data_IF_055218431247
#
_entry.id   IF_055218431247
#
_cell.length_a   1.000
_cell.length_b   1.000
_cell.length_c   1.000
_cell.angle_alpha   90.00
_cell.angle_beta   90.00
_cell.angle_gamma   90.00
#
_symmetry.space_group_name_H-M   'P 1'
#
loop_
_entity.id
_entity.type
_entity.pdbx_description
1 polymer ?
#
# COMPACT_ATOMS: atom_id res chain seq x y z
N UNK A 1 2.54 -17.79 -3.82
CA UNK A 1 3.18 -16.60 -3.49
C UNK A 1 2.44 -16.19 -2.49
N UNK A 2 2.87 -15.30 -1.57
CA UNK A 2 2.00 -14.81 -0.48
C UNK A 2 1.87 -12.99 -1.34
N UNK A 3 0.78 -12.89 -1.01
CA UNK A 3 0.46 -11.21 -0.97
C UNK A 3 -0.15 -10.90 0.22
N UNK A 4 0.68 -9.55 0.31
CA UNK A 4 0.20 -8.54 1.28
C UNK A 4 0.09 -7.02 0.51
N UNK A 5 -1.44 -6.98 0.82
CA UNK A 5 -2.00 -5.67 0.79
C UNK A 5 -2.09 -4.92 1.93
N UNK A 6 -1.13 -3.51 2.07
CA UNK A 6 -1.09 -2.84 3.61
C UNK A 6 -1.49 -1.58 2.80
N UNK A 7 -2.74 -0.80 3.81
CA UNK A 7 -3.43 0.29 3.60
C UNK A 7 -3.48 1.39 4.24
N UNK A 8 -3.90 1.78 4.45
CA UNK A 8 -4.22 3.26 5.54
C UNK A 8 -4.07 4.52 5.28
N UNK A 9 -4.22 5.51 5.81
CA UNK A 9 -4.05 7.43 5.69
C UNK A 9 -2.63 7.68 5.38
N UNK A 10 -2.50 8.52 4.67
CA UNK A 10 -1.29 9.08 4.79
C UNK A 10 -0.18 9.27 6.31
N UNK A 11 0.87 8.92 6.35
CA UNK A 11 1.64 9.06 7.84
C UNK A 11 0.94 7.95 8.46
N UNK A 12 0.62 6.91 8.40
CA UNK A 12 -0.04 6.10 9.18
C UNK A 12 0.56 4.65 9.60
N UNK A 13 1.74 4.71 8.43
CA UNK A 13 3.45 4.34 8.76
C UNK A 13 2.87 3.09 7.86
N UNK A 14 2.18 2.70 7.12
CA UNK A 14 2.26 1.59 5.80
C UNK A 14 3.59 1.12 5.12
N UNK A 15 4.21 2.17 5.00
CA UNK A 15 5.27 1.68 4.76
C UNK A 15 7.09 0.87 5.67
N UNK A 16 6.80 1.26 7.03
CA UNK A 16 7.14 1.03 8.03
C UNK A 16 6.67 -0.68 8.09
N UNK A 17 5.65 -1.27 7.90
CA UNK A 17 5.32 -2.20 8.39
C UNK A 17 5.33 -2.90 7.03
N UNK A 18 4.95 -2.49 5.85
CA UNK A 18 5.94 -3.05 4.20
C UNK A 18 7.12 -4.00 4.67
N UNK A 19 8.64 -2.85 5.02
CA UNK A 19 9.56 -3.47 5.06
C UNK A 19 9.34 -4.41 6.24
N UNK A 20 8.83 -4.21 7.65
CA UNK A 20 8.34 -5.43 8.88
C UNK A 20 8.68 -6.35 7.94
N UNK A 21 7.31 -6.90 7.00
CA UNK A 21 6.99 -8.06 6.22
C UNK A 21 8.09 -8.31 5.43
N UNK A 22 8.97 -7.79 4.75
CA UNK A 22 10.46 -7.74 4.08
C UNK A 22 11.43 -8.35 4.93
N UNK A 23 11.52 -7.24 6.07
CA UNK A 23 12.54 -8.01 6.73
C UNK A 23 12.09 -9.70 7.41
N UNK A 24 11.35 -9.70 7.42
CA UNK A 24 10.63 -11.25 8.64
C UNK A 24 10.98 -12.51 7.24
N UNK A 25 10.60 -12.07 5.83
CA UNK A 25 10.79 -12.77 4.77
C UNK A 25 11.76 -13.02 4.46
N UNK A 26 12.87 -12.32 4.11
CA UNK A 26 14.55 -12.11 4.00
C UNK A 26 14.67 -12.83 5.10
N UNK A 27 14.52 -13.02 6.86
CA UNK A 27 14.98 -13.62 7.38
C UNK A 27 15.11 -15.06 6.79
N UNK A 28 13.98 -15.24 6.29
CA UNK A 28 13.37 -16.70 6.01
C UNK A 28 13.92 -17.35 5.25
N UNK A 29 14.99 -16.49 4.35
CA UNK A 29 15.38 -16.78 2.88
C UNK A 29 14.74 -16.89 2.32
N UNK A 30 13.55 -16.06 1.77
CA UNK A 30 12.24 -15.70 1.07
C UNK A 30 12.80 -14.53 0.39
N UNK A 31 12.36 -14.81 -0.96
CA UNK A 31 12.60 -13.62 -2.40
C UNK A 31 11.22 -12.74 -1.78
N UNK A 32 11.83 -10.95 -1.02
CA UNK A 32 10.45 -10.77 -0.99
C UNK A 32 10.58 -9.34 -1.98
N UNK A 33 9.43 -8.63 -2.39
CA UNK A 33 9.24 -7.60 -2.97
C UNK A 33 8.70 -6.65 -2.78
N UNK A 34 8.70 -5.45 -2.24
CA UNK A 34 7.52 -4.72 -2.16
C UNK A 34 7.20 -3.90 -2.89
N UNK A 35 5.99 -3.11 -3.59
CA UNK A 35 5.38 -2.68 -4.72
C UNK A 35 4.41 -1.47 -4.48
N UNK A 36 3.75 -0.83 -5.51
CA UNK A 36 2.64 0.04 -4.67
C UNK A 36 1.70 0.42 -6.33
N UNK A 37 0.65 0.30 -5.84
CA UNK A 37 -0.48 0.61 -7.01
C UNK A 37 -0.40 1.82 -7.86
N UNK A 38 0.26 3.02 -7.09
CA UNK A 38 0.51 4.60 -7.21
C UNK A 38 2.23 4.56 -8.05
N UNK A 39 2.93 3.38 -8.06
CA UNK A 39 4.20 2.99 -9.30
C UNK A 39 4.32 4.15 -10.32
N UNK A 40 3.26 3.27 -10.98
CA UNK A 40 2.89 4.21 -12.50
C UNK A 40 2.80 5.98 -12.84
N UNK A 41 2.12 5.82 -11.52
CA UNK A 41 1.39 7.20 -11.40
C UNK A 41 3.02 8.63 -10.87
N UNK A 42 3.55 7.83 -9.92
CA UNK A 42 4.50 8.13 -9.67
C UNK A 42 5.96 8.49 -10.70
N UNK A 43 5.99 7.84 -11.46
CA UNK A 43 6.56 7.70 -12.83
C UNK A 43 6.39 8.84 -13.84
N UNK A 44 4.89 8.96 -13.86
CA UNK A 44 4.62 10.12 -14.54
C UNK A 44 4.74 11.55 -13.57
N UNK A 45 4.62 11.60 -12.82
CA UNK A 45 4.64 12.71 -12.00
C UNK A 45 6.44 13.15 -12.17
N UNK A 46 7.08 12.56 -11.91
CA UNK A 46 8.69 12.69 -12.31
C UNK A 46 8.82 13.33 -13.41
N UNK A 47 7.85 12.71 -14.51
CA UNK A 47 8.30 12.93 -16.10
C UNK A 47 7.75 14.50 -16.51
N UNK A 48 6.41 14.64 -15.62
CA UNK A 48 5.84 15.88 -16.10
C UNK A 48 5.79 17.32 -14.63
N UNK A 49 6.65 16.74 -14.17
CA UNK A 49 7.29 17.95 -12.37
C UNK A 49 8.51 18.07 -12.40
N UNK A 50 9.12 18.87 -11.79
CA UNK A 50 10.44 18.82 -11.20
C UNK A 50 10.58 18.04 -10.03
N UNK A 51 9.89 16.90 -9.93
CA UNK A 51 9.99 15.82 -8.52
C UNK A 51 11.17 14.71 -9.33
N UNK A 52 11.84 15.06 -8.13
CA UNK A 52 13.41 13.75 -8.28
C UNK A 52 12.49 12.02 -7.70
N UNK A 53 11.42 12.12 -7.57
CA UNK A 53 10.86 10.83 -6.94
C UNK A 53 11.24 10.68 -5.62
N UNK A 54 12.13 10.99 -5.26
CA UNK A 54 12.71 11.04 -3.66
C UNK A 54 12.58 12.14 -2.55
N UNK A 55 12.44 13.37 -3.01
CA UNK A 55 12.45 14.11 -2.12
C UNK A 55 11.05 14.19 -1.00
N UNK A 56 10.74 15.04 -0.09
CA UNK A 56 9.59 15.47 0.72
C UNK A 56 8.69 16.05 0.16
N UNK A 57 9.11 17.04 -1.36
CA UNK A 57 8.55 17.96 -2.20
C UNK A 57 7.58 16.79 -2.78
N UNK A 58 7.15 16.14 -2.69
CA UNK A 58 6.24 14.64 -3.48
C UNK A 58 4.97 15.83 -3.54
N UNK A 59 4.62 15.96 -5.19
CA UNK A 59 3.44 16.36 -5.62
C UNK A 59 2.18 16.29 -5.72
N UNK A 60 1.41 16.10 -4.09
CA UNK A 60 0.80 15.58 -3.85
C UNK A 60 -0.81 15.81 -4.58
N UNK A 61 -0.83 17.19 -4.84
CA UNK A 61 -1.87 17.32 -5.35
C UNK A 61 -2.32 17.52 -6.89
N UNK A 62 -1.34 17.27 -7.50
CA UNK A 62 -1.01 16.38 -9.01
C UNK A 62 -1.08 14.83 -8.82
N UNK A 63 -0.10 14.24 -7.85
CA UNK A 63 -0.94 12.96 -7.66
C UNK A 63 -2.19 12.24 -7.20
N UNK A 64 -3.32 13.20 -7.05
CA UNK A 64 -4.75 12.87 -6.04
C UNK A 64 -5.34 13.19 -7.37
N UNK A 65 -5.15 14.68 -8.36
CA UNK A 65 -5.86 15.08 -9.25
C UNK A 65 -5.54 14.12 -10.45
N UNK A 66 -4.12 14.12 -11.15
CA UNK A 66 -3.86 12.76 -11.86
C UNK A 66 -4.30 11.44 -12.09
N UNK A 67 -4.46 10.97 -10.65
CA UNK A 67 -4.78 9.88 -10.58
C UNK A 67 -6.36 9.81 -10.37
N UNK A 68 -7.35 10.62 -9.93
CA UNK A 68 -8.34 11.21 -9.79
C UNK A 68 -9.12 11.31 -11.37
N UNK A 69 -8.28 11.45 -12.72
CA UNK A 69 -8.74 11.85 -13.52
C UNK A 69 -8.36 10.27 -14.36
N UNK A 70 -7.41 9.50 -14.06
CA UNK A 70 -7.07 8.25 -14.33
C UNK A 70 -8.43 7.17 -14.07
N UNK A 71 -8.45 7.37 -13.15
CA UNK A 71 -9.24 6.22 -12.08
C UNK A 71 -11.17 6.76 -12.79
N UNK A 72 -11.52 8.02 -13.27
CA UNK A 72 -13.03 8.42 -13.89
C UNK A 72 -13.12 7.83 -15.34
N UNK A 73 -11.78 7.40 -16.05
CA UNK A 73 -11.55 6.89 -16.93
C UNK A 73 -11.40 5.28 -16.75
N UNK A 74 -10.80 4.91 -16.14
CA UNK A 74 -11.02 3.34 -15.95
C UNK A 74 -10.38 3.52 -14.34
N UNK A 75 -11.52 2.71 -13.58
CA UNK A 75 -11.54 2.58 -12.07
C UNK A 75 -10.30 1.58 -11.93
N UNK A 76 -10.67 0.81 -12.47
CA UNK A 76 -9.76 -0.49 -12.16
C UNK A 76 -8.27 -0.53 -13.15
N UNK A 77 -7.67 0.84 -13.91
CA UNK A 77 -6.56 0.72 -14.33
C UNK A 77 -5.75 0.53 -13.12
N UNK A 78 -5.60 0.94 -12.12
CA UNK A 78 -4.03 0.86 -11.14
C UNK A 78 -3.83 -1.07 -10.83
N UNK A 79 -5.31 -1.17 -10.47
CA UNK A 79 -5.31 -2.97 -10.16
C UNK A 79 -4.88 -3.52 -11.38
N UNK A 80 -5.39 -3.45 -12.16
CA UNK A 80 -5.41 -4.02 -13.23
C UNK A 80 -3.60 -4.51 -13.27
N UNK A 81 -2.65 -3.16 -13.40
CA UNK A 81 -1.36 -2.99 -13.99
C UNK A 81 -0.81 -3.87 -12.64
N UNK A 82 -1.59 -3.85 -11.86
CA UNK A 82 -0.53 -4.51 -10.37
C UNK A 82 -0.81 -6.02 -10.73
N UNK A 83 -2.20 -6.63 -10.72
CA UNK A 83 -2.34 -7.67 -11.42
C UNK A 83 -1.38 -8.29 -11.86
N UNK A 84 -1.03 -7.59 -13.62
CA UNK A 84 0.13 -7.82 -14.43
C UNK A 84 0.88 -8.14 -14.24
N UNK A 85 1.73 -7.43 -13.68
CA UNK A 85 3.28 -7.06 -12.31
C UNK A 85 2.99 -8.23 -11.64
N UNK A 86 2.14 -8.71 -10.78
CA UNK A 86 1.97 -10.08 -9.90
C UNK A 86 1.86 -10.96 -10.74
N UNK A 87 1.47 -10.94 -12.22
CA UNK A 87 1.52 -12.32 -12.57
C UNK A 87 3.33 -12.44 -13.12
N UNK A 88 3.96 -11.47 -13.39
CA UNK A 88 5.38 -11.92 -13.72
C UNK A 88 6.58 -11.79 -12.44
N UNK A 89 6.06 -11.31 -11.12
CA UNK A 89 6.96 -11.64 -9.75
C UNK A 89 6.74 -12.77 -9.23
N UNK A 90 5.79 -13.50 -9.65
CA UNK A 90 5.01 -14.98 -9.31
C UNK A 90 6.28 -16.08 -9.64
N UNK A 91 6.91 -15.60 -10.85
CA UNK A 91 7.78 -16.76 -11.46
C UNK A 91 9.31 -16.10 -10.81
N UNK A 92 9.49 -15.56 -9.60
CA UNK A 92 10.89 -14.60 -9.46
C UNK A 92 11.28 -14.38 -7.93
N UNK A 93 9.37 -14.29 -7.33
CA UNK A 93 9.58 -13.74 -5.96
C UNK A 93 8.44 -14.98 -4.96
N UNK A 94 8.70 -14.67 -3.78
CA UNK A 94 8.41 -15.66 -3.00
C UNK A 94 6.84 -14.97 -2.19
N UNK A 95 7.47 -13.74 -1.85
CA UNK A 95 6.42 -12.74 -1.13
C UNK A 95 6.50 -11.35 -1.88
N UNK A 96 4.95 -11.17 -2.75
CA UNK A 96 4.99 -9.18 -2.58
C UNK A 96 4.22 -8.21 -1.74
N UNK A 97 4.27 -7.83 -1.71
CA UNK A 97 4.16 -6.60 -0.55
C UNK A 97 4.05 -5.01 -0.99
N UNK A 98 2.30 -5.35 -1.50
CA UNK A 98 2.09 -4.04 -1.78
C UNK A 98 1.42 -2.98 -0.32
N UNK A 99 2.52 -1.91 -0.94
CA UNK A 99 2.58 -0.90 0.49
C UNK A 99 1.64 0.55 0.80
N UNK A 100 0.72 0.95 -0.52
CA UNK A 100 -0.08 1.60 -0.67
C UNK A 100 -1.65 1.97 -0.87
N UNK A 101 -1.90 0.60 -0.51
CA UNK A 101 -3.21 0.68 -0.83
C UNK A 101 -4.42 1.71 -0.05
N UNK A 102 -5.41 2.05 -0.71
CA UNK A 102 -6.06 3.77 -0.37
C UNK A 102 -7.52 3.32 -0.60
N UNK A 103 -7.99 2.23 -1.42
CA UNK A 103 -9.63 1.97 -1.90
C UNK A 103 -9.85 1.04 -1.65
N UNK A 104 -11.33 0.54 -1.07
CA UNK A 104 -11.90 -1.29 -1.29
C UNK A 104 -11.45 -1.60 -2.29
N UNK A 105 -11.55 -1.19 -3.42
CA UNK A 105 -11.33 -1.82 -4.53
C UNK A 105 -9.99 -2.87 -5.01
N UNK A 106 -9.07 -1.98 -4.56
CA UNK A 106 -7.74 -2.54 -4.26
C UNK A 106 -7.44 -4.45 -3.33
N UNK A 107 -8.11 -3.71 -2.83
CA UNK A 107 -7.90 -5.36 -1.65
C UNK A 107 -8.92 -6.24 -2.40
N UNK A 108 -10.10 -5.69 -3.00
CA UNK A 108 -11.22 -6.49 -3.19
C UNK A 108 -10.51 -7.78 -4.99
N UNK A 109 -10.17 -6.27 -5.88
CA UNK A 109 -9.80 -6.86 -6.74
C UNK A 109 -7.97 -7.62 -6.50
N UNK A 110 -7.58 -7.75 -5.82
CA UNK A 110 -6.34 -8.30 -4.82
C UNK A 110 -7.00 -10.16 -4.52
N UNK A 111 -8.04 -10.27 -3.64
CA UNK A 111 -8.58 -10.67 -2.83
C UNK A 111 -9.39 -11.80 -4.43
N UNK A 112 -9.69 -11.59 -4.81
CA UNK A 112 -10.84 -11.82 -6.32
C UNK A 112 -9.82 -12.56 -7.52
N UNK A 113 -8.64 -12.19 -7.54
CA UNK A 113 -7.38 -12.42 -8.48
C UNK A 113 -6.44 -13.47 -7.57
N UNK A 114 -6.33 -13.43 -6.29
CA UNK A 114 -5.27 -14.53 -5.97
C UNK A 114 -5.69 -15.28 -4.96
N UNK A 115 -5.27 -16.30 -4.25
CA UNK A 115 -5.74 -16.78 -3.63
C UNK A 115 -5.07 -17.10 -2.21
N UNK A 116 -4.11 -16.35 -2.22
CA UNK A 116 -3.20 -16.39 -0.81
C UNK A 116 -2.70 -14.23 -1.19
N UNK A 117 -3.93 -13.96 -0.57
CA UNK A 117 -3.97 -12.68 -0.45
C UNK A 117 -4.67 -12.17 0.95
N UNK A 118 -3.49 -11.20 1.81
CA UNK A 118 -3.43 -11.45 3.31
C UNK A 118 -3.86 -9.45 3.37
N UNK A 119 -4.84 -8.88 3.67
CA UNK A 119 -5.00 -7.09 3.91
C UNK A 119 -4.83 -7.01 5.23
N UNK A 120 -4.16 -5.74 5.43
CA UNK A 120 -3.58 -5.45 6.44
C UNK A 120 -3.81 -3.79 6.56
N UNK A 121 -4.79 -3.33 7.22
CA UNK A 121 -5.38 -1.63 7.45
C UNK A 121 -3.51 -1.44 8.87
N UNK A 122 -3.17 -0.52 8.45
CA UNK A 122 -2.67 0.45 9.27
C UNK A 122 -3.53 1.98 9.70
N UNK A 123 -2.85 1.82 11.18
CA UNK A 123 -4.30 2.76 11.91
C UNK A 123 -2.65 3.40 12.40
N UNK A 124 -2.77 4.97 12.65
CA UNK A 124 -1.95 5.97 13.24
C UNK A 124 -2.53 6.45 14.16
N UNK A 125 -3.27 6.94 15.57
CA UNK A 125 -4.16 8.01 15.84
C UNK A 125 -3.36 8.89 16.72
N UNK A 126 -2.13 9.24 16.92
CA UNK A 126 -1.45 9.97 17.71
C UNK A 126 -0.29 10.76 16.09
N UNK A 127 0.02 10.62 14.58
CA UNK A 127 0.25 11.05 13.98
C UNK A 127 -0.40 12.22 13.29
N UNK A 128 -0.20 13.49 13.85
CA UNK A 128 -0.69 14.33 13.00
C UNK A 128 -0.57 14.67 11.82
N UNK A 129 -2.01 14.74 10.87
CA UNK A 129 -1.89 14.37 9.29
C UNK A 129 -1.15 15.84 8.97
N UNK A 130 0.06 15.99 8.11
CA UNK A 130 0.82 16.76 7.30
C UNK A 130 0.13 17.32 6.15
N UNK A 131 -1.13 16.86 5.85
CA UNK A 131 -2.24 17.10 4.31
C UNK A 131 -2.82 18.42 4.68
N UNK A 132 -3.00 19.42 3.64
CA UNK A 132 -3.79 20.27 3.96
C UNK A 132 -5.13 19.88 3.75
N UNK A 133 -6.03 20.45 4.44
CA UNK A 133 -8.01 20.26 4.33
C UNK A 133 -8.23 19.99 2.99
N UNK A 134 -8.05 20.35 1.54
CA UNK A 134 -7.96 19.61 0.68
C UNK A 134 -7.50 18.13 -0.04
N UNK A 135 -6.59 18.11 0.55
CA UNK A 135 -6.40 16.77 0.52
C UNK A 135 -6.65 15.45 1.51
N UNK A 136 -7.02 15.78 2.53
CA UNK A 136 -7.24 15.18 4.04
C UNK A 136 -8.61 14.45 3.32
N UNK A 137 -9.77 15.36 2.61
CA UNK A 137 -10.91 15.02 1.84
C UNK A 137 -11.04 14.42 0.65
N UNK A 138 -9.43 13.78 -0.23
CA UNK A 138 -9.64 12.89 -0.97
C UNK A 138 -9.78 12.00 -0.61
N UNK A 139 -10.76 11.38 -1.84
CA UNK A 139 -11.09 9.93 -1.44
C UNK A 139 -10.10 9.30 -1.34
N UNK A 140 -8.87 9.21 -1.52
CA UNK A 140 -8.04 8.47 -1.23
C UNK A 140 -7.75 8.45 0.16
N UNK A 141 -7.38 9.17 0.68
CA UNK A 141 -7.85 9.68 2.44
C UNK A 141 -8.88 9.36 3.09
N UNK A 142 -10.27 8.74 2.59
CA UNK A 142 -11.33 8.68 2.92
C UNK A 142 -12.14 7.43 2.91
N UNK A 143 -11.74 6.73 1.77
CA UNK A 143 -12.20 5.57 1.26
C UNK A 143 -12.59 4.13 1.64
N UNK A 144 -11.21 4.20 2.59
CA UNK A 144 -11.48 3.23 3.67
C UNK A 144 -12.01 3.65 5.12
N UNK A 145 -12.57 4.37 5.64
CA UNK A 145 -13.01 5.19 6.56
C UNK A 145 -14.69 3.98 7.04
N UNK A 146 -15.31 3.65 6.00
CA UNK A 146 -16.40 2.79 6.23
C UNK A 146 -16.05 1.55 5.21
N UNK A 147 -14.83 0.69 5.60
CA UNK A 147 -14.50 -0.46 4.91
C UNK A 147 -13.96 -1.24 5.73
N UNK A 148 -14.50 -2.58 6.30
CA UNK A 148 -14.08 -3.19 7.29
C UNK A 148 -13.68 -4.45 6.61
N UNK A 149 -13.10 -5.15 5.77
CA UNK A 149 -13.17 -6.46 5.63
C UNK A 149 -11.43 -6.44 5.47
N UNK A 150 -10.81 -6.22 6.23
CA UNK A 150 -9.36 -6.32 6.50
C UNK A 150 -9.22 -7.87 7.33
N UNK A 151 -8.05 -8.63 6.96
CA UNK A 151 -8.13 -9.86 7.87
C UNK A 151 -7.23 -9.34 8.90
N UNK A 152 -6.58 -8.21 8.93
CA UNK A 152 -5.74 -7.78 9.78
C UNK A 152 -5.58 -6.22 10.42
N UNK A 153 -6.20 -5.07 11.54
CA UNK A 153 -5.77 -3.81 11.95
C UNK A 153 -4.58 -4.30 12.77
N UNK A 154 -3.44 -3.03 12.36
CA UNK A 154 -2.33 -2.47 13.07
C UNK A 154 -2.24 -1.57 13.53
N UNK A 155 -2.33 -0.89 14.98
CA UNK A 155 -2.49 0.11 15.54
C UNK A 155 -0.69 0.44 15.43
N UNK A 156 -0.22 1.14 14.78
CA UNK A 156 1.21 1.91 14.43
C UNK A 156 1.74 3.03 15.33
N UNK A 157 1.70 3.07 16.90
CA UNK A 157 2.03 3.62 17.89
C UNK A 157 3.55 3.95 18.26
N UNK A 158 4.64 2.63 18.69
CA UNK A 158 5.57 2.55 18.87
C UNK A 158 5.98 1.57 18.19
N UNK A 159 7.65 1.64 16.90
CA UNK A 159 8.14 1.34 16.26
C UNK A 159 8.31 -0.56 16.41
N UNK A 160 8.76 -0.77 17.68
CA UNK A 160 9.02 -1.88 18.22
C UNK A 160 7.75 -2.94 18.35
N UNK A 161 6.64 -2.20 19.19
CA UNK A 161 5.77 -2.69 19.57
C UNK A 161 4.96 -3.14 17.76
N UNK A 162 4.90 -2.21 17.19
CA UNK A 162 4.17 -2.63 15.92
C UNK A 162 5.08 -3.97 14.95
N UNK A 163 6.89 -3.55 15.70
CA UNK A 163 7.07 -4.77 14.58
C UNK A 163 7.17 -6.27 15.21
N UNK A 164 6.68 -6.28 17.05
CA UNK A 164 6.25 -7.43 17.02
C UNK A 164 4.91 -7.90 16.70
N UNK A 165 3.80 -7.10 16.81
CA UNK A 165 2.58 -7.72 16.56
C UNK A 165 2.80 -7.71 14.64
N UNK A 166 3.51 -7.17 14.20
CA UNK A 166 3.54 -7.82 12.49
C UNK A 166 4.05 -8.92 12.58
N UNK A 167 5.00 -9.28 13.01
CA UNK A 167 6.11 -10.73 13.47
C UNK A 167 4.64 -11.43 13.85
N UNK A 168 4.45 -11.35 14.49
CA UNK A 168 3.50 -12.20 15.35
C UNK A 168 1.91 -12.56 14.41
N UNK A 169 1.71 -11.62 13.82
CA UNK A 169 0.40 -12.16 12.61
C UNK A 169 1.32 -13.11 11.44
N UNK A 170 2.73 -12.87 10.95
CA UNK A 170 3.41 -13.49 9.98
C UNK A 170 3.57 -15.31 10.30
N UNK A 171 4.11 -15.09 11.53
CA UNK A 171 3.89 -16.60 11.94
C UNK A 171 2.61 -17.47 12.13
N UNK A 172 1.67 -16.47 12.76
CA UNK A 172 0.43 -17.45 12.37
C UNK A 172 -0.03 -17.72 11.11
N UNK A 173 0.64 -17.33 10.24
CA UNK A 173 0.13 -17.10 8.65
C UNK A 173 0.85 -18.35 7.70
N UNK A 174 2.10 -18.88 8.47
CA UNK A 174 2.85 -20.04 8.31
C UNK A 174 2.41 -21.50 8.51
#
# INVERSE_FOLDING_TARGET
>A
MKIFVVGGKSGSGKNEVAKMIEEYYIYKLKKCVITEFSKYLKVFAKELTDWDGVSQAKPRDFLQEFGGVIRNYDKRFFTKRMIEDIEIYKNVVDVVVISDARLPLEFEDMKNNFDDVTSILVVNQFSPSKLTIKQQSDITETALENYDEFDYIIANDKLEETKNKVFKILEGLE
#
